data_IF_406865397440
#
_entry.id   IF_406865397440
#
_cell.length_a   1.000
_cell.length_b   1.000
_cell.length_c   1.000
_cell.angle_alpha   90.00
_cell.angle_beta   90.00
_cell.angle_gamma   90.00
#
_symmetry.space_group_name_H-M   'P 1'
#
loop_
_entity.id
_entity.type
_entity.pdbx_description
1 polymer ?
#
# COMPACT_ATOMS: atom_id res chain seq x y z
N UNK A 1 -8.63 34.87 -24.06
CA UNK A 1 -7.14 34.67 -22.89
C UNK A 1 -7.34 33.40 -22.04
N UNK A 2 -8.92 32.67 -21.86
CA UNK A 2 -9.27 32.06 -21.37
C UNK A 2 -8.94 30.56 -21.28
N UNK A 3 -8.23 30.16 -22.73
CA UNK A 3 -7.56 29.26 -23.08
C UNK A 3 -6.31 28.27 -22.99
N UNK A 4 -5.54 29.34 -22.19
CA UNK A 4 -3.92 28.86 -21.80
C UNK A 4 -3.65 28.25 -20.20
N UNK A 5 -4.66 28.59 -19.49
CA UNK A 5 -4.49 28.29 -18.17
C UNK A 5 -4.76 26.76 -18.13
N UNK A 6 -6.11 26.48 -18.86
CA UNK A 6 -6.49 25.06 -18.67
C UNK A 6 -5.70 23.88 -19.47
N UNK A 7 -4.92 24.49 -20.22
CA UNK A 7 -3.79 23.55 -21.32
C UNK A 7 -2.58 23.39 -20.85
N UNK A 8 -2.17 24.01 -19.35
CA UNK A 8 -1.07 23.73 -18.75
C UNK A 8 -1.72 23.17 -16.98
N UNK A 9 -2.58 23.46 -16.97
CA UNK A 9 -3.00 22.57 -15.70
C UNK A 9 -3.47 20.82 -16.15
N UNK A 10 -3.95 20.64 -17.19
CA UNK A 10 -4.28 19.22 -18.03
C UNK A 10 -2.40 18.59 -17.92
N UNK A 11 -1.61 19.70 -18.98
CA UNK A 11 -0.32 18.84 -18.67
C UNK A 11 0.22 18.49 -17.82
N UNK A 12 0.29 19.26 -16.38
CA UNK A 12 0.73 19.65 -15.12
C UNK A 12 0.28 17.99 -14.27
N UNK A 13 -0.89 17.68 -14.44
CA UNK A 13 -1.82 16.39 -14.15
C UNK A 13 -1.21 15.50 -14.74
N UNK A 14 -0.81 15.72 -16.39
CA UNK A 14 -0.61 13.94 -17.40
C UNK A 14 0.96 14.17 -16.86
N UNK A 15 2.05 14.60 -16.35
CA UNK A 15 2.69 15.01 -15.71
C UNK A 15 3.30 13.80 -14.41
N UNK A 16 2.32 14.14 -13.58
CA UNK A 16 2.72 13.14 -12.40
C UNK A 16 1.93 12.08 -12.36
N UNK A 17 1.59 11.77 -12.90
CA UNK A 17 0.94 10.27 -13.32
C UNK A 17 1.83 9.59 -14.43
N UNK A 18 2.81 10.45 -15.37
CA UNK A 18 3.79 9.28 -16.04
C UNK A 18 5.33 9.50 -15.33
N UNK A 19 5.38 10.08 -14.20
CA UNK A 19 6.86 9.80 -13.66
C UNK A 19 6.87 8.72 -12.70
N UNK A 20 5.62 7.79 -12.54
CA UNK A 20 5.58 6.37 -11.55
C UNK A 20 5.90 5.12 -12.75
N UNK A 21 5.79 5.23 -13.80
CA UNK A 21 5.69 4.67 -15.08
C UNK A 21 7.41 3.72 -15.55
N UNK A 22 7.58 2.73 -15.00
CA UNK A 22 9.08 2.38 -15.63
C UNK A 22 10.24 2.90 -14.99
N UNK A 23 10.13 2.76 -13.92
CA UNK A 23 11.62 3.53 -13.44
C UNK A 23 12.30 2.81 -12.58
N UNK A 24 12.80 1.30 -12.93
CA UNK A 24 13.82 0.69 -12.54
C UNK A 24 15.27 1.47 -12.62
N UNK A 25 16.03 1.68 -11.76
CA UNK A 25 17.16 2.67 -11.79
C UNK A 25 18.40 1.70 -11.61
N UNK A 26 19.47 1.82 -12.55
CA UNK A 26 21.16 1.07 -12.35
C UNK A 26 21.82 2.19 -11.87
N UNK A 27 22.69 1.52 -10.81
CA UNK A 27 23.70 2.51 -10.59
C UNK A 27 25.33 2.30 -11.20
N UNK A 28 26.25 3.36 -11.07
CA UNK A 28 27.36 3.22 -11.41
C UNK A 28 28.00 1.93 -11.56
N UNK A 29 27.72 0.68 -10.38
CA UNK A 29 28.18 -0.58 -10.27
C UNK A 29 27.46 -1.69 -11.52
N UNK A 30 26.35 -1.36 -11.89
CA UNK A 30 25.30 -1.98 -12.63
C UNK A 30 24.52 -2.71 -11.72
N UNK A 31 24.25 -2.17 -10.38
CA UNK A 31 23.08 -2.93 -9.57
C UNK A 31 22.01 -1.86 -9.71
N UNK A 32 20.45 -2.87 -10.02
CA UNK A 32 19.27 -2.48 -10.41
C UNK A 32 18.39 -2.14 -8.81
N UNK A 33 17.74 -0.76 -8.47
CA UNK A 33 17.04 -0.70 -8.07
C UNK A 33 15.64 -0.03 -8.00
N UNK A 34 14.30 -0.51 -7.10
CA UNK A 34 13.02 -0.10 -7.11
C UNK A 34 12.99 1.20 -7.16
N UNK A 35 13.98 2.17 -6.59
CA UNK A 35 13.49 3.41 -6.39
C UNK A 35 14.38 4.28 -6.88
N UNK A 36 14.86 5.85 -7.70
CA UNK A 36 15.60 6.71 -7.76
C UNK A 36 16.91 6.81 -6.85
N UNK A 37 17.80 6.86 -8.06
CA UNK A 37 19.40 7.06 -7.16
C UNK A 37 19.23 8.84 -7.19
N UNK A 38 19.60 9.32 -5.56
CA UNK A 38 19.30 10.71 -5.18
C UNK A 38 20.77 10.74 -4.87
N UNK A 39 21.10 11.99 -5.97
CA UNK A 39 22.64 12.47 -6.30
C UNK A 39 23.72 11.17 -7.00
N UNK A 40 23.11 10.29 -7.00
CA UNK A 40 23.79 8.85 -7.77
C UNK A 40 24.88 8.12 -6.83
N UNK A 41 23.67 8.25 -5.49
CA UNK A 41 23.83 7.03 -4.65
C UNK A 41 22.39 6.54 -4.41
N UNK A 42 22.24 5.30 -3.85
CA UNK A 42 21.00 5.14 -3.10
C UNK A 42 20.25 5.88 -2.24
N UNK A 43 19.60 6.54 -2.68
CA UNK A 43 18.26 6.98 -1.29
C UNK A 43 18.31 5.99 0.16
N UNK A 44 18.81 5.41 0.43
CA UNK A 44 18.99 4.53 1.67
C UNK A 44 18.18 5.62 2.65
N UNK A 45 17.52 5.04 3.50
CA UNK A 45 17.51 5.00 5.05
C UNK A 45 18.78 4.40 5.60
N UNK A 46 19.45 5.19 5.64
CA UNK A 46 20.97 4.09 6.34
C UNK A 46 20.72 4.79 7.36
N UNK A 47 21.16 3.46 8.27
CA UNK A 47 20.68 2.17 8.21
C UNK A 47 19.47 1.59 7.99
N UNK A 48 19.01 0.79 7.04
CA UNK A 48 17.87 0.42 6.95
C UNK A 48 17.01 0.18 7.78
N UNK A 49 16.29 0.50 7.72
CA UNK A 49 14.63 0.44 8.48
C UNK A 49 14.29 -0.41 9.19
N UNK A 50 14.24 -0.99 9.84
CA UNK A 50 14.31 -2.01 10.86
C UNK A 50 13.14 -1.50 11.74
N UNK A 51 11.73 -2.15 11.75
CA UNK A 51 10.00 -2.00 12.03
C UNK A 51 10.30 -2.91 13.43
N UNK A 52 10.70 -2.28 14.76
CA UNK A 52 10.33 -2.80 15.59
C UNK A 52 8.46 -2.74 15.88
N UNK A 53 7.83 -4.08 16.47
CA UNK A 53 6.87 -4.00 16.88
C UNK A 53 6.77 -2.80 18.06
N UNK A 54 5.76 -2.57 18.06
CA UNK A 54 4.91 -1.26 18.85
C UNK A 54 5.06 -2.00 20.51
N UNK A 55 5.84 -1.11 21.49
CA UNK A 55 5.63 -1.90 22.88
C UNK A 55 4.29 -1.84 23.39
N UNK A 56 3.92 -2.78 24.64
CA UNK A 56 3.00 -2.91 25.38
C UNK A 56 2.13 -1.08 25.96
N UNK A 57 3.07 0.04 26.02
CA UNK A 57 3.06 0.48 26.41
C UNK A 57 2.33 1.75 25.14
N UNK A 58 3.41 1.36 24.08
CA UNK A 58 2.60 2.53 22.76
C UNK A 58 1.69 2.01 22.02
N UNK A 59 0.68 0.55 22.39
CA UNK A 59 0.06 -0.14 21.90
C UNK A 59 -1.30 0.34 22.76
N UNK A 60 -0.98 0.66 24.12
CA UNK A 60 -1.85 1.00 25.09
C UNK A 60 -2.34 2.82 24.75
N UNK A 61 -1.52 3.54 24.67
CA UNK A 61 -1.11 5.00 24.09
C UNK A 61 -1.78 5.04 23.05
N UNK A 62 -1.59 4.07 21.66
CA UNK A 62 -2.47 4.19 20.32
C UNK A 62 -3.96 3.31 20.81
N UNK A 63 -4.49 2.95 22.36
CA UNK A 63 -5.94 2.39 22.30
C UNK A 63 -5.94 1.04 21.39
N UNK A 64 -4.68 0.08 21.19
CA UNK A 64 -4.80 -1.18 20.68
C UNK A 64 -4.68 -1.95 22.06
N UNK A 65 -5.33 -3.16 21.39
CA UNK A 65 -5.11 -4.32 23.04
C UNK A 65 -3.62 -4.44 23.17
N UNK A 66 -3.39 -5.23 24.70
CA UNK A 66 -2.10 -5.28 24.63
C UNK A 66 -1.58 -6.43 24.07
N UNK A 67 -0.40 -6.37 23.52
CA UNK A 67 0.24 -7.82 23.49
C UNK A 67 0.17 -9.04 24.39
N UNK A 68 -0.70 -10.40 24.22
CA UNK A 68 -0.64 -11.13 25.55
C UNK A 68 0.87 -11.84 25.54
N UNK A 69 1.33 -11.54 27.16
CA UNK A 69 2.30 -12.08 27.53
C UNK A 69 2.89 -13.37 26.95
N UNK A 70 3.74 -13.18 26.49
CA UNK A 70 4.76 -14.79 25.68
C UNK A 70 4.91 -15.88 26.82
N UNK A 71 3.88 -16.79 27.76
CA UNK A 71 4.07 -17.68 28.30
C UNK A 71 4.76 -18.35 26.90
N UNK A 72 6.03 -19.12 27.53
CA UNK A 72 6.57 -20.76 26.79
C UNK A 72 5.30 -21.74 27.56
N UNK A 73 4.59 -22.12 26.21
CA UNK A 73 3.72 -23.12 26.05
C UNK A 73 2.21 -23.25 27.58
N UNK A 74 0.88 -22.94 26.67
CA UNK A 74 0.25 -24.11 26.25
C UNK A 74 -1.13 -23.67 26.08
N UNK A 75 -1.79 -24.02 25.06
CA UNK A 75 -2.96 -23.80 24.42
C UNK A 75 -4.00 -23.57 25.47
N UNK A 76 -4.76 -22.24 24.75
CA UNK A 76 -6.13 -22.10 24.70
C UNK A 76 -7.11 -21.48 23.33
N UNK A 77 -8.19 -22.00 23.35
CA UNK A 77 -8.76 -22.03 22.11
C UNK A 77 -8.86 -20.99 21.97
N UNK A 78 -9.52 -20.25 20.58
CA UNK A 78 -9.74 -19.16 19.62
C UNK A 78 -11.11 -18.89 19.58
N UNK A 79 -11.44 -17.71 20.38
CA UNK A 79 -12.76 -17.60 20.27
C UNK A 79 -12.93 -16.32 18.59
N UNK A 80 -13.95 -17.24 17.98
CA UNK A 80 -14.89 -16.26 16.67
C UNK A 80 -15.21 -15.16 17.18
N UNK A 81 -15.18 -13.92 16.04
CA UNK A 81 -15.85 -12.93 16.17
C UNK A 81 -17.03 -12.99 15.87
N UNK A 82 -18.32 -12.34 15.97
CA UNK A 82 -19.23 -12.11 14.98
C UNK A 82 -19.20 -11.61 14.07
N UNK A 83 -20.19 -11.16 13.48
CA UNK A 83 -20.43 -10.64 12.15
C UNK A 83 -20.74 -9.07 12.18
N UNK A 84 -19.96 -8.20 11.86
CA UNK A 84 -19.76 -6.93 12.00
C UNK A 84 -20.42 -6.10 10.67
N UNK A 85 -21.61 -5.72 10.83
CA UNK A 85 -22.14 -5.09 9.97
C UNK A 85 -20.73 -4.18 8.45
N UNK A 86 -21.12 -4.23 7.82
CA UNK A 86 -20.53 -3.26 6.75
C UNK A 86 -20.13 -1.97 7.25
N UNK A 87 -18.68 -1.82 7.46
CA UNK A 87 -18.47 -0.67 7.55
C UNK A 87 -18.42 0.50 7.23
N UNK A 88 -19.54 1.26 6.70
CA UNK A 88 -19.81 2.33 6.31
C UNK A 88 -18.99 3.61 7.45
N UNK A 89 -17.72 4.06 7.13
CA UNK A 89 -16.96 4.57 8.59
C UNK A 89 -15.60 5.39 8.06
N UNK A 90 -15.23 6.09 9.06
CA UNK A 90 -14.22 6.35 8.79
C UNK A 90 -12.98 5.16 9.45
N UNK A 91 -11.55 4.93 9.70
CA UNK A 91 -11.01 3.97 10.05
C UNK A 91 -9.81 4.30 9.62
N UNK A 92 -8.45 3.79 10.56
CA UNK A 92 -7.18 3.63 10.43
C UNK A 92 -6.92 3.14 9.82
N UNK A 93 -5.88 2.69 9.17
CA UNK A 93 -4.49 1.31 8.43
C UNK A 93 -3.72 0.55 9.71
N UNK A 94 -3.77 -0.37 10.21
CA UNK A 94 -2.51 -0.63 11.25
C UNK A 94 -1.97 -1.94 10.06
N UNK A 95 -0.41 -1.42 10.64
CA UNK A 95 0.42 -2.27 10.04
C UNK A 95 0.68 -3.64 10.94
N UNK A 96 0.55 -4.24 10.79
CA UNK A 96 1.02 -5.77 10.96
C UNK A 96 2.13 -6.88 10.67
N UNK A 97 3.38 -7.62 11.23
CA UNK A 97 4.02 -8.44 10.62
C UNK A 97 3.28 -9.79 9.95
N UNK A 98 4.18 -10.59 9.39
CA UNK A 98 3.98 -11.97 9.23
C UNK A 98 3.40 -12.52 10.37
N UNK A 99 3.71 -12.09 11.68
CA UNK A 99 3.42 -13.01 12.64
C UNK A 99 2.55 -11.86 13.01
N UNK A 100 1.59 -11.38 12.88
CA UNK A 100 0.61 -10.93 13.66
C UNK A 100 0.86 -9.60 14.68
N UNK A 101 1.71 -9.10 14.41
CA UNK A 101 1.97 -8.07 15.60
C UNK A 101 2.51 -6.89 14.86
N UNK A 102 1.74 -5.79 15.67
CA UNK A 102 1.68 -4.58 15.59
C UNK A 102 2.84 -3.70 15.43
N UNK A 103 3.48 -3.46 13.88
CA UNK A 103 4.68 -2.50 13.52
C UNK A 103 4.29 -1.14 13.99
N UNK A 104 3.37 -0.75 13.53
CA UNK A 104 2.37 1.25 13.49
C UNK A 104 1.01 0.99 12.43
N UNK A 105 0.86 2.12 12.03
CA UNK A 105 -0.30 2.73 11.57
C UNK A 105 0.55 3.38 10.07
N UNK A 106 -0.36 3.23 8.64
CA UNK A 106 -0.17 3.78 7.55
C UNK A 106 -0.03 4.99 8.24
N UNK A 107 1.08 5.92 7.80
CA UNK A 107 1.75 7.66 8.00
C UNK A 107 0.39 8.50 7.22
N UNK A 108 0.08 9.47 7.21
CA UNK A 108 -0.39 10.84 6.52
C UNK A 108 0.46 11.67 5.78
N UNK A 109 1.62 11.61 6.45
CA UNK A 109 2.84 12.61 5.40
C UNK A 109 3.57 11.53 4.84
N UNK A 110 3.51 12.04 3.43
CA UNK A 110 3.92 11.31 2.31
C UNK A 110 5.82 11.32 2.58
N UNK A 111 6.35 10.20 2.02
CA UNK A 111 7.85 9.89 1.84
C UNK A 111 8.08 11.09 0.77
N UNK A 112 9.43 11.11 0.33
CA UNK A 112 10.19 11.86 -0.92
C UNK A 112 9.91 11.55 -2.00
N UNK A 113 9.03 10.40 -2.07
CA UNK A 113 8.92 9.50 -3.51
C UNK A 113 7.23 9.75 -3.50
N UNK A 114 6.63 10.18 -2.61
CA UNK A 114 4.89 10.19 -2.63
C UNK A 114 4.36 8.76 -2.68
N UNK A 115 5.35 8.27 -1.65
CA UNK A 115 4.46 6.86 -0.62
C UNK A 115 4.11 7.02 0.54
N UNK A 116 3.31 6.34 1.19
CA UNK A 116 3.07 6.33 2.83
C UNK A 116 4.05 5.58 3.17
N UNK A 117 4.14 6.02 4.61
CA UNK A 117 5.47 5.31 5.27
C UNK A 117 4.63 4.21 6.58
N UNK A 118 5.68 3.42 7.14
CA UNK A 118 4.80 3.28 8.24
C UNK A 118 5.63 4.25 9.41
N UNK A 119 3.80 4.74 10.64
CA UNK A 119 4.32 5.80 11.68
C UNK A 119 4.18 4.95 12.78
N UNK A 120 4.40 4.95 13.98
CA UNK A 120 4.56 4.44 15.11
C UNK A 120 3.56 5.82 16.12
N UNK A 121 3.18 6.78 15.44
CA UNK A 121 2.67 7.89 16.19
C UNK A 121 1.44 7.25 16.00
N UNK A 122 0.38 7.19 16.57
CA UNK A 122 -1.01 6.86 16.52
C UNK A 122 -1.89 8.10 15.81
N UNK A 123 -1.34 9.50 16.40
CA UNK A 123 -2.00 11.12 15.79
C UNK A 123 -1.46 11.50 14.12
N UNK A 124 -0.42 10.49 13.63
CA UNK A 124 -0.15 10.81 12.52
C UNK A 124 -0.46 9.89 11.32
N UNK A 125 -1.35 8.84 12.26
CA UNK A 125 -1.94 7.56 11.19
C UNK A 125 -2.76 8.21 9.93
N UNK A 126 -2.93 8.15 9.03
CA UNK A 126 -3.80 8.26 7.61
C UNK A 126 -5.19 7.29 8.11
N UNK A 127 -5.83 8.56 8.18
CA UNK A 127 -7.53 8.14 8.11
C UNK A 127 -8.20 8.18 6.62
N UNK A 128 -8.91 7.08 6.57
CA UNK A 128 -9.43 6.82 5.15
C UNK A 128 -11.02 6.56 5.54
N UNK A 129 -11.74 6.55 4.46
CA UNK A 129 -13.52 5.92 4.64
C UNK A 129 -13.00 4.70 3.82
N UNK A 130 -14.06 3.97 4.07
CA UNK A 130 -14.18 2.64 3.24
C UNK A 130 -15.18 3.16 2.34
N UNK A 131 -15.26 3.35 0.82
CA UNK A 131 -16.00 3.29 0.21
C UNK A 131 -16.31 1.87 -0.89
N UNK A 132 -17.36 1.21 -0.80
CA UNK A 132 -17.94 -0.10 -1.22
C UNK A 132 -17.91 0.24 -2.48
N UNK A 133 -17.74 -0.63 -3.75
CA UNK A 133 -18.09 -0.83 -5.10
C UNK A 133 -19.54 -0.16 -5.24
N UNK A 134 -20.16 0.44 -6.05
CA UNK A 134 -21.40 1.04 -6.58
C UNK A 134 -22.00 -0.70 -7.62
N UNK A 135 -20.83 -1.64 -7.81
CA UNK A 135 -21.43 -2.56 -8.28
C UNK A 135 -21.96 -3.69 -7.32
N UNK A 136 -22.93 -3.91 -6.95
CA UNK A 136 -23.09 -4.75 -5.84
C UNK A 136 -22.47 -6.54 -5.85
N UNK A 137 -22.04 -6.79 -7.15
CA UNK A 137 -21.62 -8.18 -7.34
C UNK A 137 -20.01 -8.40 -6.91
N UNK A 138 -19.35 -6.54 -6.58
CA UNK A 138 -17.88 -6.85 -6.23
C UNK A 138 -17.81 -6.73 -4.86
N UNK A 139 -16.79 -7.35 -4.86
CA UNK A 139 -16.23 -7.63 -3.31
C UNK A 139 -15.20 -6.22 -2.59
N UNK A 140 -14.95 -5.29 -4.29
CA UNK A 140 -14.05 -4.37 -3.66
C UNK A 140 -14.11 -3.25 -3.01
N UNK A 141 -13.12 -2.60 -2.59
CA UNK A 141 -13.56 -1.23 -2.00
C UNK A 141 -12.47 -0.14 -2.34
N UNK A 142 -12.93 1.09 -1.79
CA UNK A 142 -11.90 2.16 -2.48
C UNK A 142 -11.75 2.47 -0.89
N UNK A 143 -10.49 3.38 -1.13
CA UNK A 143 -9.99 3.49 0.34
C UNK A 143 -9.85 5.45 0.58
N UNK A 144 -10.56 5.66 0.95
CA UNK A 144 -10.83 7.38 0.28
C UNK A 144 -10.13 7.95 1.80
N UNK A 145 -9.24 9.35 1.04
CA UNK A 145 -8.59 10.36 2.50
C UNK A 145 -9.50 11.44 2.13
N UNK A 146 -10.43 11.60 3.39
CA UNK A 146 -10.94 12.71 3.37
C UNK A 146 -10.30 14.00 3.26
N UNK A 147 -10.45 14.75 2.74
CA UNK A 147 -10.27 16.54 2.66
C UNK A 147 -9.03 16.40 1.48
N UNK A 148 -8.65 15.22 0.59
CA UNK A 148 -7.37 15.36 -0.68
C UNK A 148 -8.40 15.53 -1.64
N UNK A 149 -7.53 16.71 -3.01
CA UNK A 149 -8.03 16.84 -4.19
C UNK A 149 -8.59 15.42 -4.75
N UNK A 150 -9.18 15.58 -6.01
CA UNK A 150 -9.67 14.31 -6.83
C UNK A 150 -9.14 13.04 -7.08
N UNK A 151 -7.96 13.61 -8.00
CA UNK A 151 -6.76 13.31 -8.87
C UNK A 151 -6.02 12.16 -7.39
N UNK A 152 -5.71 12.80 -6.39
CA UNK A 152 -4.77 12.22 -5.06
C UNK A 152 -5.56 11.65 -3.79
N UNK A 153 -7.42 11.21 -4.29
CA UNK A 153 -8.25 11.16 -2.99
C UNK A 153 -8.44 9.81 -2.66
N UNK A 154 -7.73 8.82 -3.30
CA UNK A 154 -7.97 7.19 -2.46
C UNK A 154 -6.47 6.68 -2.49
N UNK A 155 -6.54 5.56 -1.63
CA UNK A 155 -5.22 5.09 -1.70
C UNK A 155 -5.28 3.95 -2.72
N UNK A 156 -4.02 3.84 -2.93
CA UNK A 156 -3.89 2.65 -4.03
C UNK A 156 -2.70 2.10 -4.50
N UNK A 157 -2.55 1.89 -5.64
CA UNK A 157 -1.22 1.34 -6.26
C UNK A 157 -0.76 1.89 -7.46
N UNK A 158 0.41 3.01 -7.24
CA UNK A 158 0.87 3.50 -8.67
C UNK A 158 1.83 2.26 -8.77
N UNK A 159 2.19 2.12 -10.26
CA UNK A 159 2.97 1.10 -11.01
C UNK A 159 4.54 1.91 -11.00
N UNK A 160 5.26 0.79 -10.57
CA UNK A 160 6.58 1.16 -10.50
C UNK A 160 7.61 0.53 -11.44
N UNK A 161 6.47 0.15 -12.52
CA UNK A 161 7.36 -1.62 -12.74
C UNK A 161 8.81 -1.71 -13.80
N UNK A 162 9.03 -3.05 -13.06
CA UNK A 162 10.10 -3.95 -13.92
C UNK A 162 9.86 -5.41 -14.16
N UNK A 163 8.96 -5.19 -14.75
CA UNK A 163 8.19 -6.33 -15.50
C UNK A 163 6.94 -6.41 -16.46
N UNK A 164 6.15 -7.16 -17.22
CA UNK A 164 5.21 -7.27 -18.16
C UNK A 164 4.00 -7.22 -17.75
N UNK A 165 4.02 -8.07 -15.95
CA UNK A 165 2.93 -8.30 -15.66
C UNK A 165 3.39 -9.06 -13.85
N UNK A 166 2.11 -8.10 -13.25
CA UNK A 166 2.04 -8.78 -11.74
C UNK A 166 1.69 -10.36 -11.62
N UNK A 167 2.67 -11.06 -10.81
CA UNK A 167 2.53 -12.49 -10.76
C UNK A 167 3.23 -13.44 -10.50
N UNK A 168 3.13 -14.45 -10.60
CA UNK A 168 4.36 -15.61 -9.78
C UNK A 168 5.45 -15.41 -10.97
N UNK A 169 6.89 -15.87 -10.46
CA UNK A 169 8.05 -15.23 -11.51
C UNK A 169 8.39 -14.05 -11.78
N UNK A 170 7.40 -13.45 -11.92
CA UNK A 170 7.61 -11.66 -12.45
C UNK A 170 7.76 -10.61 -11.06
N UNK A 171 9.18 -10.07 -11.09
CA UNK A 171 9.30 -8.96 -10.42
C UNK A 171 9.04 -7.44 -10.57
N UNK A 172 7.57 -7.83 -11.04
CA UNK A 172 6.74 -6.49 -10.91
C UNK A 172 6.46 -5.94 -9.46
N UNK A 173 6.06 -4.80 -9.39
CA UNK A 173 6.02 -3.89 -7.84
C UNK A 173 5.13 -2.42 -8.18
N UNK A 174 4.53 -1.99 -7.40
CA UNK A 174 3.85 -1.22 -7.05
C UNK A 174 4.25 -0.18 -5.95
N UNK A 175 4.00 1.20 -6.24
CA UNK A 175 3.96 1.85 -5.13
C UNK A 175 2.66 1.98 -4.33
N UNK A 176 2.59 2.34 -2.94
CA UNK A 176 1.00 2.31 -1.86
C UNK A 176 1.37 4.19 -2.19
N UNK A 177 0.79 4.81 -2.80
CA UNK A 177 0.80 6.30 -2.64
C UNK A 177 -0.96 6.49 -2.48
N UNK A 178 -1.40 8.29 -2.54
CA UNK A 178 -2.44 8.68 -3.37
C UNK A 178 -2.75 8.51 -4.72
N UNK A 179 -3.74 8.48 -5.02
CA UNK A 179 -3.98 8.40 -6.51
C UNK A 179 -5.20 8.90 -6.70
N UNK A 180 -5.75 8.81 -8.29
CA UNK A 180 -7.02 9.11 -8.75
C UNK A 180 -7.93 7.93 -8.31
N UNK A 181 -9.45 8.47 -8.28
CA UNK A 181 -10.33 7.04 -8.42
C UNK A 181 -10.17 6.73 -9.55
N UNK A 182 -10.88 5.15 -9.60
CA UNK A 182 -10.95 4.23 -11.09
C UNK A 182 -12.01 4.82 -11.59
N UNK A 183 -11.67 5.33 -13.01
CA UNK A 183 -13.01 5.14 -13.70
C UNK A 183 -13.82 4.52 -14.56
N UNK A 184 -12.98 3.41 -14.06
CA UNK A 184 -13.19 1.67 -14.83
C UNK A 184 -13.22 0.60 -13.59
N UNK A 185 -14.44 0.65 -12.45
CA UNK A 185 -14.26 0.01 -11.40
C UNK A 185 -15.09 -1.56 -12.47
N UNK A 186 -14.62 -2.56 -11.71
CA UNK A 186 -15.18 -4.06 -11.78
C UNK A 186 -15.15 -4.42 -13.47
N UNK A 187 -14.67 -3.59 -14.46
CA UNK A 187 -15.00 -4.14 -15.72
C UNK A 187 -13.45 -4.42 -17.14
N UNK A 188 -12.82 -3.08 -16.51
CA UNK A 188 -11.32 -3.55 -17.53
C UNK A 188 -10.38 -4.28 -17.13
N UNK A 189 -9.25 -4.09 -17.64
CA UNK A 189 -8.05 -4.65 -17.39
C UNK A 189 -6.90 -3.90 -17.08
N UNK A 190 -6.58 -4.00 -15.86
CA UNK A 190 -5.51 -3.06 -15.79
C UNK A 190 -4.15 -3.61 -16.35
N UNK A 191 -4.11 -3.08 -17.62
CA UNK A 191 -2.69 -3.39 -18.57
C UNK A 191 -1.68 -3.13 -17.71
N UNK A 192 -0.46 -3.49 -17.47
CA UNK A 192 0.65 -3.01 -16.90
C UNK A 192 1.14 -2.12 -17.94
N UNK A 193 1.13 -0.66 -17.44
CA UNK A 193 1.48 0.74 -18.61
C UNK A 193 0.48 1.71 -18.12
N UNK A 194 -0.79 1.35 -16.70
CA UNK A 194 -1.94 2.48 -16.70
C UNK A 194 -1.48 2.96 -15.67
N UNK A 195 -1.63 4.20 -15.69
CA UNK A 195 -1.16 5.25 -14.91
C UNK A 195 -1.31 4.94 -13.05
N UNK A 196 -2.17 3.81 -12.46
CA UNK A 196 -2.29 3.82 -11.25
C UNK A 196 -3.83 2.85 -11.29
N UNK A 197 -4.03 1.92 -10.16
CA UNK A 197 -5.22 1.84 -9.41
C UNK A 197 -5.89 2.11 -8.20
N UNK A 198 -6.73 2.73 -7.91
CA UNK A 198 -7.43 2.80 -6.58
C UNK A 198 -8.45 1.50 -6.38
N UNK A 199 -9.08 1.16 -7.20
CA UNK A 199 -9.99 0.24 -6.54
C UNK A 199 -9.26 -1.72 -6.79
N UNK A 200 -8.31 -1.80 -5.76
CA UNK A 200 -7.41 -3.13 -5.40
C UNK A 200 -8.00 -3.91 -4.30
N UNK A 201 -8.71 -3.04 -3.71
CA UNK A 201 -9.07 -3.11 -2.04
C UNK A 201 -9.82 -4.77 -1.60
N UNK A 202 -10.07 -5.53 -1.22
CA UNK A 202 -11.65 -6.06 -0.59
C UNK A 202 -11.22 -6.37 1.15
N UNK A 203 -11.82 -6.25 1.25
CA UNK A 203 -12.15 -6.30 2.93
C UNK A 203 -12.79 -7.26 3.53
N UNK A 204 -12.13 -8.65 4.43
CA UNK A 204 -12.94 -9.19 5.65
C UNK A 204 -13.61 -8.72 6.57
N UNK A 205 -14.90 -8.72 5.86
CA UNK A 205 -15.44 -7.58 7.23
C UNK A 205 -16.10 -8.26 8.49
N UNK A 206 -15.24 -9.63 9.09
CA UNK A 206 -15.07 -10.11 10.48
C UNK A 206 -13.70 -9.57 11.25
N UNK A 207 -12.74 -9.68 10.12
CA UNK A 207 -11.53 -9.70 10.71
C UNK A 207 -10.72 -8.06 10.47
N UNK A 208 -11.46 -7.53 9.72
CA UNK A 208 -11.12 -5.71 9.46
C UNK A 208 -9.59 -5.95 8.34
N UNK A 209 -9.60 -7.33 7.71
CA UNK A 209 -7.94 -7.36 6.84
C UNK A 209 -8.07 -7.41 6.05
N UNK A 210 -7.36 -6.30 5.43
CA UNK A 210 -7.64 -5.99 4.16
C UNK A 210 -6.52 -6.31 2.88
N UNK A 211 -7.15 -6.62 1.61
CA UNK A 211 -6.50 -7.67 1.23
C UNK A 211 -6.51 -6.93 -0.42
N UNK A 212 -5.39 -6.71 -1.36
CA UNK A 212 -5.06 -6.11 -2.60
C UNK A 212 -5.07 -7.06 -3.69
N UNK A 213 -5.65 -6.97 -4.65
CA UNK A 213 -5.65 -7.79 -6.12
C UNK A 213 -5.62 -6.56 -6.95
N UNK A 214 -5.17 -7.20 -7.74
CA UNK A 214 -4.53 -6.92 -9.40
C UNK A 214 -5.28 -7.54 -10.41
N UNK A 215 -6.13 -6.81 -11.08
CA UNK A 215 -7.12 -7.24 -12.27
C UNK A 215 -6.33 -7.33 -13.82
N UNK A 216 -5.31 -8.60 -14.03
CA UNK A 216 -4.21 -8.67 -15.05
C UNK A 216 -4.95 -8.34 -16.28
N UNK A 217 -4.05 -8.15 -17.72
CA UNK A 217 -4.86 -8.30 -18.66
C UNK A 217 -5.97 -9.28 -18.99
N UNK A 218 -5.95 -10.72 -18.60
CA UNK A 218 -6.98 -11.23 -18.52
C UNK A 218 -8.08 -11.44 -17.95
N UNK A 219 -7.95 -10.14 -17.57
CA UNK A 219 -9.58 -10.14 -16.36
C UNK A 219 -9.13 -10.63 -14.94
N UNK A 220 -8.58 -11.53 -14.86
CA UNK A 220 -8.23 -12.33 -13.45
C UNK A 220 -7.53 -11.75 -12.21
N UNK A 221 -8.24 -12.36 -11.19
CA UNK A 221 -7.40 -11.32 -9.85
C UNK A 221 -6.21 -11.69 -9.53
N UNK A 222 -5.29 -11.25 -9.74
CA UNK A 222 -3.95 -11.39 -9.42
C UNK A 222 -3.68 -11.03 -7.87
N UNK A 223 -3.21 -11.75 -6.61
CA UNK A 223 -3.28 -11.72 -4.95
C UNK A 223 -1.94 -10.86 -5.47
N UNK A 224 -1.47 -9.75 -4.43
CA UNK A 224 -0.69 -8.34 -4.70
C UNK A 224 -0.30 -9.24 -2.91
N UNK A 225 0.96 -9.21 -2.31
CA UNK A 225 1.64 -9.01 -1.39
C UNK A 225 2.19 -8.34 -1.00
N UNK A 226 1.27 -7.36 -0.01
CA UNK A 226 1.76 -6.08 0.54
C UNK A 226 3.09 -6.42 1.60
N UNK A 227 4.27 -5.38 1.28
CA UNK A 227 5.56 -5.71 1.83
C UNK A 227 5.45 -4.48 2.27
N UNK A 228 6.37 -3.92 3.27
CA UNK A 228 7.17 -2.67 3.81
C UNK A 228 8.48 -2.79 3.48
N UNK A 229 9.23 -1.73 2.23
CA UNK A 229 10.26 -1.54 2.31
C UNK A 229 11.18 -0.92 2.85
N UNK A 230 11.98 -1.11 3.34
CA UNK A 230 12.79 -0.93 5.09
C UNK A 230 14.27 0.00 4.04
N UNK A 231 14.07 -0.32 2.85
CA UNK A 231 15.32 0.12 2.31
C UNK A 231 15.28 1.98 1.84
N UNK A 232 14.07 1.80 1.53
CA UNK A 232 13.51 3.50 1.28
C UNK A 232 12.31 4.03 2.48
N UNK A 233 11.97 2.93 3.12
CA UNK A 233 11.29 3.36 4.52
C UNK A 233 9.36 3.61 3.97
N UNK A 234 9.43 2.99 3.35
CA UNK A 234 7.38 3.18 2.30
C UNK A 234 7.01 1.67 2.21
N UNK A 235 5.74 1.66 2.07
CA UNK A 235 5.20 0.71 1.79
C UNK A 235 4.56 0.43 0.47
N UNK A 236 4.59 -1.02 -0.28
CA UNK A 236 4.46 -1.67 -1.43
C UNK A 236 4.23 -2.62 -1.88
N UNK A 237 3.44 -2.86 -3.00
CA UNK A 237 2.86 -3.97 -4.01
C UNK A 237 3.94 -4.90 -4.80
N UNK A 238 3.65 -6.43 -4.82
CA UNK A 238 4.35 -7.24 -5.35
C UNK A 238 3.44 -8.43 -5.72
N UNK A 239 3.53 -9.01 -7.03
CA UNK A 239 2.88 -10.45 -7.48
C UNK A 239 3.49 -11.76 -7.30
N UNK A 240 4.70 -11.25 -6.84
CA UNK A 240 5.48 -12.38 -6.68
C UNK A 240 6.85 -11.14 -5.65
N UNK A 241 6.84 -11.37 -4.34
CA UNK A 241 8.04 -10.51 -3.20
C UNK A 241 9.18 -11.45 -3.84
N UNK A 242 9.07 -12.79 -3.56
CA UNK A 242 10.71 -13.57 -3.94
C UNK A 242 11.04 -13.44 -5.54
N UNK A 243 10.54 -12.67 -6.59
CA UNK A 243 10.85 -12.64 -7.88
C UNK A 243 11.10 -11.28 -7.22
N UNK A 244 10.84 -10.34 -6.65
CA UNK A 244 11.16 -8.63 -6.21
C UNK A 244 12.12 -9.03 -5.80
N UNK A 245 12.54 -9.22 -4.68
CA UNK A 245 13.78 -9.43 -3.82
C UNK A 245 14.76 -9.77 -4.50
N UNK A 246 14.87 -10.96 -5.20
CA UNK A 246 15.83 -11.53 -5.89
C UNK A 246 16.30 -10.43 -7.25
N UNK A 247 15.27 -9.86 -7.46
CA UNK A 247 15.81 -8.29 -8.85
C UNK A 247 16.54 -7.58 -8.13
N UNK A 248 16.27 -6.95 -7.31
CA UNK A 248 16.20 -5.68 -6.58
C UNK A 248 17.30 -5.49 -5.23
N UNK A 249 17.21 -6.54 -4.49
CA UNK A 249 18.20 -7.04 -3.32
C UNK A 249 17.33 -5.94 -2.12
N UNK A 250 16.59 -5.65 -2.77
CA UNK A 250 16.28 -4.56 -1.48
C UNK A 250 15.70 -5.06 0.26
N UNK A 251 15.57 -4.92 0.82
CA UNK A 251 15.62 -5.10 2.61
C UNK A 251 14.21 -4.92 2.79
N UNK A 252 12.85 -5.98 2.27
CA UNK A 252 11.90 -5.92 2.80
C UNK A 252 11.10 -6.94 3.50
N UNK A 253 9.91 -6.64 4.39
CA UNK A 253 9.52 -7.06 5.43
C UNK A 253 7.93 -7.60 4.75
N UNK A 254 7.63 -8.58 5.33
CA UNK A 254 5.79 -8.75 4.49
C UNK A 254 4.82 -8.28 5.72
N UNK A 255 3.73 -7.84 5.15
CA UNK A 255 2.98 -6.97 6.37
C UNK A 255 1.39 -7.58 6.03
N UNK A 256 0.97 -7.06 6.82
CA UNK A 256 -0.79 -6.83 6.57
C UNK A 256 -1.24 -5.96 7.53
N UNK A 257 -2.58 -5.52 6.56
CA UNK A 257 -3.51 -4.57 6.81
C UNK A 257 -4.17 -5.12 7.89
N UNK A 258 -5.05 -4.40 8.58
CA UNK A 258 -5.94 -4.36 9.58
C UNK A 258 -6.76 -2.88 9.67
N UNK A 259 -8.02 -2.96 9.26
CA UNK A 259 -8.95 -1.30 9.65
C UNK A 259 -9.17 -1.47 10.74
N UNK A 260 -8.98 -0.17 11.40
CA UNK A 260 -9.56 0.17 12.59
C UNK A 260 -10.45 1.51 12.79
N UNK A 261 -11.65 0.85 12.95
CA UNK A 261 -12.66 1.80 13.14
C UNK A 261 -12.28 2.70 13.91
N UNK A 262 -12.79 3.65 13.74
CA UNK A 262 -12.41 5.35 15.06
C UNK A 262 -13.78 5.47 16.06
#
# INVERSE_FOLDING_TARGET
MFNRVFLVSLLAASFSSLAAGDKIYTDISGTSFSHPLINGQVATASPPVVWKPLSNRALLAARLPPRSPKFVESLVAKRRPSAVDAISGTATIIVKDENGATLGFVGKELTDFDTFPITQDSTLALTVTVVPSPDPTSDFVDLKIPGQPADTSFVGLALGAAGAAFGKGNAAYGFMGPISESTTPDSDTNNVGGASESQIWTLNPSTLVLSALWRGESGDPIPLTLFADGTFGDLDFAGDLTAFVNKFGDFVQKVTFVLRPN
#
